data_IF_093591917200
#
_entry.id   IF_093591917200
#
_cell.length_a   1.000
_cell.length_b   1.000
_cell.length_c   1.000
_cell.angle_alpha   90.00
_cell.angle_beta   90.00
_cell.angle_gamma   90.00
#
_symmetry.space_group_name_H-M   'P 1'
#
loop_
_entity.id
_entity.type
_entity.pdbx_description
1 polymer ?
#
# COMPACT_ATOMS: atom_id res chain seq x y z
N UNK A 1 -5.99 26.46 -16.16
CA UNK A 1 -5.32 25.39 -15.73
C UNK A 1 -5.79 25.73 -13.65
N UNK A 2 -6.45 27.05 -13.46
CA UNK A 2 -6.59 27.17 -12.18
C UNK A 2 -8.33 26.85 -11.59
N UNK A 3 -8.97 26.96 -12.98
CA UNK A 3 -10.41 26.40 -12.76
C UNK A 3 -10.64 24.83 -12.38
N UNK A 4 -9.81 24.17 -12.77
CA UNK A 4 -9.84 22.86 -13.01
C UNK A 4 -9.23 21.80 -11.88
N UNK A 5 -8.34 22.86 -11.06
CA UNK A 5 -7.40 22.31 -9.87
C UNK A 5 -8.51 23.19 -8.79
N UNK A 6 -9.29 23.96 -8.98
CA UNK A 6 -10.47 24.46 -8.08
C UNK A 6 -11.32 23.26 -8.02
N UNK A 7 -11.69 22.51 -8.87
CA UNK A 7 -12.81 21.59 -9.14
C UNK A 7 -12.30 20.14 -8.54
N UNK A 8 -11.33 20.01 -8.56
CA UNK A 8 -10.61 19.00 -7.29
C UNK A 8 -10.31 19.17 -6.30
N UNK A 9 -10.02 20.30 -5.73
CA UNK A 9 -10.09 20.65 -4.33
C UNK A 9 -10.93 20.69 -3.93
N UNK A 10 -12.47 20.96 -4.26
CA UNK A 10 -13.60 20.44 -4.31
C UNK A 10 -14.42 18.97 -4.17
N UNK A 11 -13.95 18.59 -5.21
CA UNK A 11 -14.19 16.62 -5.27
C UNK A 11 -13.69 15.98 -3.86
N UNK A 12 -11.89 15.84 -4.05
CA UNK A 12 -11.16 16.08 -2.87
C UNK A 12 -12.18 16.58 -1.57
N UNK A 13 -12.06 17.84 -0.78
CA UNK A 13 -12.80 17.85 0.18
C UNK A 13 -14.19 16.64 -0.02
N UNK A 14 -15.03 17.10 -0.78
CA UNK A 14 -16.08 15.93 -0.70
C UNK A 14 -16.00 14.76 -0.40
N UNK A 15 -15.10 14.18 -0.62
CA UNK A 15 -15.05 12.71 -0.38
C UNK A 15 -13.90 12.79 0.85
N UNK A 16 -13.26 13.31 1.71
CA UNK A 16 -12.94 13.49 2.61
C UNK A 16 -14.19 13.63 3.76
N UNK A 17 -15.30 14.25 3.33
CA UNK A 17 -16.21 14.74 4.05
C UNK A 17 -17.41 13.46 4.48
N UNK A 18 -18.03 12.67 3.27
CA UNK A 18 -18.23 11.86 3.28
C UNK A 18 -17.88 10.35 3.77
N UNK A 19 -16.35 10.05 3.74
CA UNK A 19 -15.45 9.40 4.71
C UNK A 19 -15.65 9.95 5.80
N UNK A 20 -15.96 11.16 6.63
CA UNK A 20 -15.72 11.39 8.05
C UNK A 20 -14.17 11.70 8.38
N UNK A 21 -13.36 11.29 7.32
CA UNK A 21 -11.71 11.89 7.47
C UNK A 21 -11.64 13.59 7.81
N UNK A 22 -12.66 14.19 6.91
CA UNK A 22 -12.50 15.79 7.06
C UNK A 22 -12.68 16.02 8.43
N UNK A 23 -13.70 15.51 9.77
CA UNK A 23 -13.76 16.12 10.69
C UNK A 23 -12.47 15.53 11.63
N UNK A 24 -12.00 14.25 11.33
CA UNK A 24 -10.49 13.70 12.32
C UNK A 24 -9.71 14.61 12.31
N UNK A 25 -9.14 15.11 10.47
CA UNK A 25 -8.40 16.37 10.33
C UNK A 25 -8.50 17.67 11.29
N UNK A 26 -9.71 17.82 11.23
CA UNK A 26 -10.27 19.48 11.73
C UNK A 26 -9.98 18.67 13.75
N UNK A 27 -10.20 17.96 14.05
CA UNK A 27 -10.18 17.42 15.49
C UNK A 27 -8.62 17.23 16.09
N UNK A 28 -7.78 16.72 15.34
CA UNK A 28 -6.87 16.22 15.70
C UNK A 28 -5.87 16.55 14.07
N UNK A 29 -5.60 17.44 14.12
CA UNK A 29 -4.45 18.61 12.95
C UNK A 29 -3.20 17.18 13.01
N UNK A 30 -2.81 16.67 14.16
CA UNK A 30 -1.39 15.94 14.07
C UNK A 30 -1.57 15.20 13.41
N UNK A 31 -2.62 14.19 13.15
CA UNK A 31 -2.69 12.88 12.35
C UNK A 31 -2.78 13.24 10.86
N UNK A 32 -2.78 14.54 10.50
CA UNK A 32 -2.26 15.16 8.75
C UNK A 32 -0.99 14.38 8.20
N UNK A 33 0.19 14.57 8.94
CA UNK A 33 1.28 14.13 8.22
C UNK A 33 1.42 12.32 8.35
N UNK A 34 0.78 11.59 9.21
CA UNK A 34 0.32 10.59 9.07
C UNK A 34 -0.39 9.90 8.32
N UNK A 35 -1.38 10.48 8.35
CA UNK A 35 -2.39 9.90 6.89
C UNK A 35 -1.98 9.98 5.39
N UNK A 36 -1.35 11.57 5.20
CA UNK A 36 -0.34 12.04 3.72
C UNK A 36 1.07 12.31 4.10
N UNK A 37 1.58 11.11 4.33
CA UNK A 37 2.97 11.68 4.79
C UNK A 37 3.71 11.94 3.64
N UNK A 38 4.77 13.13 3.48
CA UNK A 38 5.54 13.65 2.69
C UNK A 38 6.52 12.56 1.70
N UNK A 39 6.43 12.58 0.46
CA UNK A 39 7.38 11.44 -0.26
C UNK A 39 9.05 11.41 0.43
N UNK A 40 9.53 12.37 1.02
CA UNK A 40 10.57 12.11 1.58
C UNK A 40 10.28 10.86 3.15
N UNK A 41 9.64 11.26 3.50
CA UNK A 41 9.21 10.22 4.86
C UNK A 41 8.51 8.53 4.20
N UNK A 42 8.21 8.89 3.24
CA UNK A 42 7.72 7.53 2.69
C UNK A 42 8.91 6.80 1.52
N UNK A 43 10.32 7.14 1.99
CA UNK A 43 10.83 6.60 1.30
C UNK A 43 10.71 5.10 1.63
N UNK A 44 10.29 4.17 0.40
CA UNK A 44 10.07 3.16 0.34
C UNK A 44 11.28 2.14 0.04
N UNK A 45 12.19 2.05 1.56
CA UNK A 45 13.04 0.62 1.56
C UNK A 45 13.02 -0.98 1.38
N UNK A 46 14.04 -1.19 0.60
CA UNK A 46 13.59 -2.81 0.38
C UNK A 46 12.90 -3.71 1.66
N UNK A 47 13.05 -3.32 2.60
CA UNK A 47 12.64 -4.13 4.05
C UNK A 47 11.45 -3.53 3.88
N UNK A 48 11.22 -2.74 3.57
CA UNK A 48 9.03 -2.19 3.59
C UNK A 48 8.46 -2.93 2.79
N UNK A 49 8.83 -3.08 1.72
CA UNK A 49 8.53 -4.16 0.62
C UNK A 49 8.37 -5.49 1.13
N UNK A 50 9.35 -6.16 1.64
CA UNK A 50 9.61 -7.18 2.24
C UNK A 50 8.65 -7.62 3.21
N UNK A 51 8.52 -7.00 4.15
CA UNK A 51 7.64 -6.75 5.33
C UNK A 51 6.33 -6.73 4.96
N UNK A 52 5.94 -6.19 3.54
CA UNK A 52 4.25 -6.23 3.33
C UNK A 52 4.02 -7.84 2.59
N UNK A 53 5.18 -8.94 2.00
CA UNK A 53 4.58 -9.68 1.00
C UNK A 53 4.07 -10.73 1.66
N UNK A 54 3.44 -11.53 1.06
CA UNK A 54 2.15 -12.75 2.03
C UNK A 54 3.34 -13.50 1.31
N UNK A 55 4.01 -14.62 1.96
CA UNK A 55 5.05 -15.72 1.42
C UNK A 55 4.22 -17.19 1.49
N UNK A 56 4.34 -17.89 0.63
CA UNK A 56 4.10 -19.18 0.12
C UNK A 56 4.28 -20.06 1.77
N UNK A 57 2.80 -20.33 1.98
CA UNK A 57 2.81 -21.57 3.30
C UNK A 57 2.31 -22.33 2.14
N UNK A 58 2.34 -23.99 3.58
CA UNK A 58 1.80 -24.90 3.07
C UNK A 58 0.25 -25.04 2.97
N UNK A 59 -0.12 -23.69 4.09
CA UNK A 59 -2.20 -24.10 3.89
C UNK A 59 -3.56 -23.03 2.54
N UNK A 60 -2.34 -22.97 1.52
CA UNK A 60 -3.32 -22.73 0.47
C UNK A 60 -3.92 -24.19 0.11
N UNK A 61 -5.19 -24.80 0.06
CA UNK A 61 -5.57 -25.61 -0.36
C UNK A 61 -5.99 -24.98 -1.81
N UNK A 62 -5.21 -24.79 -2.65
CA UNK A 62 -5.65 -24.40 -4.06
C UNK A 62 -5.51 -25.31 -4.58
N UNK A 63 -7.09 -25.83 -5.08
CA UNK A 63 -7.61 -27.05 -5.94
C UNK A 63 -7.41 -26.57 -7.36
N UNK A 64 -6.59 -25.47 -7.58
CA UNK A 64 -6.47 -25.06 -8.79
C UNK A 64 -5.38 -25.80 -9.66
N UNK A 65 -5.53 -26.85 -10.52
CA UNK A 65 -4.18 -27.50 -11.43
C UNK A 65 -3.41 -27.18 -11.80
N UNK A 66 -2.97 -26.10 -12.03
CA UNK A 66 -2.06 -24.76 -12.44
C UNK A 66 -1.16 -24.23 -11.71
N UNK A 67 -1.44 -24.69 -10.71
CA UNK A 67 -0.80 -24.28 -9.26
C UNK A 67 0.56 -24.84 -9.09
N UNK A 68 1.94 -24.44 -8.91
CA UNK A 68 2.81 -24.68 -8.51
C UNK A 68 3.23 -25.23 -7.27
N UNK A 69 4.19 -26.35 -7.00
CA UNK A 69 4.42 -27.27 -5.72
C UNK A 69 5.18 -26.10 -4.46
N UNK A 70 4.25 -26.45 -3.75
CA UNK A 70 5.34 -25.49 -2.67
C UNK A 70 6.85 -25.20 -2.90
N UNK A 71 7.74 -26.21 -3.01
CA UNK A 71 9.32 -25.96 -3.10
C UNK A 71 9.45 -25.18 -4.46
N UNK A 72 8.90 -25.29 -5.46
CA UNK A 72 8.71 -24.14 -6.89
C UNK A 72 7.85 -22.42 -6.60
N UNK A 73 7.12 -22.58 -5.33
CA UNK A 73 6.58 -21.31 -4.87
C UNK A 73 7.39 -20.79 -3.92
N UNK A 74 8.36 -21.55 -3.39
CA UNK A 74 9.45 -21.07 -2.24
C UNK A 74 10.98 -20.04 -2.89
N UNK A 75 11.40 -21.24 -3.99
CA UNK A 75 11.88 -20.59 -5.47
C UNK A 75 11.97 -19.50 -5.70
N UNK A 76 10.71 -19.21 -6.23
CA UNK A 76 10.09 -18.04 -6.93
C UNK A 76 10.52 -16.83 -5.92
N UNK A 77 9.48 -17.19 -4.60
CA UNK A 77 9.84 -16.05 -3.99
C UNK A 77 10.94 -15.55 -3.06
N UNK A 78 12.17 -16.68 -3.18
CA UNK A 78 13.64 -16.34 -2.61
C UNK A 78 14.11 -15.58 -4.06
N UNK A 79 14.05 -15.94 -4.91
CA UNK A 79 14.40 -14.86 -6.17
C UNK A 79 13.61 -13.39 -5.90
N UNK A 80 12.61 -13.38 -6.10
CA UNK A 80 11.82 -12.17 -6.01
C UNK A 80 12.34 -11.31 -4.36
N UNK A 81 12.76 -12.05 -3.36
CA UNK A 81 12.95 -11.71 -1.89
C UNK A 81 14.76 -10.85 -2.30
N UNK A 82 15.55 -11.52 -3.11
CA UNK A 82 17.06 -11.24 -3.29
C UNK A 82 16.81 -10.14 -4.51
N UNK A 83 15.69 -9.93 -5.25
CA UNK A 83 15.70 -8.75 -6.39
C UNK A 83 15.27 -7.71 -5.42
N UNK A 84 14.61 -7.66 -4.72
CA UNK A 84 14.12 -6.46 -3.39
C UNK A 84 14.99 -5.49 -2.98
N UNK A 85 16.39 -6.63 -2.30
CA UNK A 85 16.71 -7.17 -1.43
C UNK A 85 18.61 -5.75 -2.23
N UNK A 86 18.55 -5.96 -3.73
CA UNK A 86 19.61 -5.54 -4.29
C UNK A 86 19.47 -4.43 -4.87
#
# INVERSE_FOLDING_TARGET
>A
VLGRTVRQIKQFRRGLKDTKVWSLLQERPDVVPLMFPRQSEAACCPQTILNNIAWPAEEEDDDDEDTYSLPVKCRIAEYLRHFIEN
#
